data_IF_861344926794
#
_entry.id   IF_861344926794
#
_cell.length_a   1.000
_cell.length_b   1.000
_cell.length_c   1.000
_cell.angle_alpha   90.00
_cell.angle_beta   90.00
_cell.angle_gamma   90.00
#
_symmetry.space_group_name_H-M   'P 1'
#
loop_
_entity.id
_entity.type
_entity.pdbx_description
1 polymer ?
#
# COMPACT_ATOMS: atom_id res chain seq x y z
N UNK A 1 19.95 28.18 3.83
CA UNK A 1 21.68 28.27 4.24
C UNK A 1 20.96 28.15 5.78
N UNK A 2 20.16 28.34 6.39
CA UNK A 2 20.03 27.88 7.90
C UNK A 2 19.96 26.79 7.91
N UNK A 3 19.39 26.09 7.73
CA UNK A 3 19.52 24.33 8.04
C UNK A 3 20.42 23.38 8.06
N UNK A 4 21.61 23.59 7.68
CA UNK A 4 22.80 22.65 7.57
C UNK A 4 24.01 23.21 8.39
N UNK A 5 23.52 23.84 9.94
CA UNK A 5 24.33 24.21 10.59
C UNK A 5 24.05 24.00 12.26
N UNK A 6 22.73 23.45 12.31
CA UNK A 6 21.96 22.57 13.71
C UNK A 6 22.44 20.92 14.02
N UNK A 7 22.96 20.50 12.73
CA UNK A 7 23.04 18.78 12.79
C UNK A 7 24.05 18.18 13.49
N UNK A 8 24.84 19.29 13.68
CA UNK A 8 26.32 18.77 15.02
C UNK A 8 25.70 18.64 16.58
N UNK A 9 25.57 18.74 17.14
CA UNK A 9 25.06 18.46 18.26
C UNK A 9 24.37 17.38 18.87
N UNK A 10 23.41 16.28 18.08
CA UNK A 10 22.49 15.69 18.75
C UNK A 10 23.32 14.53 19.08
N UNK A 11 23.59 14.46 20.55
CA UNK A 11 23.92 13.07 20.84
C UNK A 11 23.10 11.96 20.52
N UNK A 12 23.38 11.00 19.02
CA UNK A 12 22.55 9.71 18.52
C UNK A 12 21.93 8.94 20.15
N UNK A 13 20.53 9.96 20.36
CA UNK A 13 19.88 8.76 21.38
C UNK A 13 19.68 7.81 20.91
N UNK A 14 19.79 6.56 21.74
CA UNK A 14 19.41 5.12 21.49
C UNK A 14 17.68 5.02 21.50
N UNK A 15 17.78 4.12 20.46
CA UNK A 15 16.40 3.81 19.91
C UNK A 15 15.83 2.60 20.60
N UNK A 16 14.82 3.11 22.07
CA UNK A 16 13.93 2.22 22.75
C UNK A 16 12.62 2.00 22.34
N UNK A 17 11.92 1.06 22.75
CA UNK A 17 10.60 0.47 22.29
C UNK A 17 9.45 1.20 23.28
N UNK A 18 9.72 2.37 23.76
CA UNK A 18 9.11 3.12 24.98
C UNK A 18 8.29 3.93 23.92
N UNK A 19 6.79 4.59 24.12
CA UNK A 19 6.40 5.46 24.48
C UNK A 19 5.56 6.01 25.22
N UNK A 20 6.02 7.32 25.57
CA UNK A 20 5.97 8.26 26.44
C UNK A 20 5.47 9.56 26.43
N UNK A 21 4.50 10.21 26.65
CA UNK A 21 3.56 11.53 26.35
C UNK A 21 4.86 12.14 27.34
N UNK A 22 5.49 12.03 28.72
CA UNK A 22 6.26 13.09 29.36
C UNK A 22 7.47 12.87 29.15
N UNK A 23 8.19 12.35 27.94
CA UNK A 23 9.36 12.19 27.71
C UNK A 23 9.37 12.22 26.15
N UNK A 24 8.49 13.33 25.66
CA UNK A 24 8.38 13.61 23.72
C UNK A 24 9.22 13.22 23.20
N UNK A 25 10.57 13.99 23.29
CA UNK A 25 11.59 13.69 22.74
C UNK A 25 12.40 12.41 22.28
N UNK A 26 12.46 11.64 23.31
CA UNK A 26 12.31 10.15 23.26
C UNK A 26 11.53 9.60 22.47
N UNK A 27 10.49 9.55 22.50
CA UNK A 27 9.24 9.29 22.26
C UNK A 27 9.09 9.36 20.66
N UNK A 28 9.24 10.76 20.43
CA UNK A 28 9.35 10.87 19.44
C UNK A 28 10.51 10.31 17.78
N UNK A 29 11.68 9.75 18.64
CA UNK A 29 12.74 9.65 18.30
C UNK A 29 12.52 8.32 17.95
N UNK A 30 11.98 7.58 18.99
CA UNK A 30 11.58 6.00 18.74
C UNK A 30 10.41 5.71 17.78
N UNK A 31 9.18 6.43 17.61
CA UNK A 31 8.12 6.15 16.43
C UNK A 31 9.36 6.53 15.25
N UNK A 32 10.45 7.33 15.13
CA UNK A 32 10.51 8.29 13.46
C UNK A 32 12.12 6.68 13.43
N UNK A 33 12.63 6.51 14.44
CA UNK A 33 13.27 5.40 13.75
C UNK A 33 12.96 4.41 13.46
N UNK A 34 11.65 3.94 14.30
CA UNK A 34 10.18 2.69 13.94
C UNK A 34 10.43 2.64 12.43
N UNK A 35 9.34 3.98 12.22
CA UNK A 35 8.95 3.78 11.12
C UNK A 35 9.60 4.11 9.88
N UNK A 36 10.92 4.87 9.48
CA UNK A 36 12.04 4.66 8.82
C UNK A 36 12.22 3.11 8.73
N UNK A 37 12.76 2.43 9.48
CA UNK A 37 13.25 1.14 9.62
C UNK A 37 11.98 0.06 8.78
N UNK A 38 11.03 -0.26 9.42
CA UNK A 38 9.26 -0.24 8.27
C UNK A 38 9.52 -0.20 7.05
N UNK A 39 9.75 1.04 6.62
CA UNK A 39 10.01 1.49 5.49
C UNK A 39 11.20 0.68 4.62
N UNK A 40 12.47 1.01 5.40
CA UNK A 40 13.74 0.38 4.93
C UNK A 40 13.40 -1.56 4.17
N UNK A 41 12.60 -2.29 5.46
CA UNK A 41 12.48 -3.48 5.41
C UNK A 41 11.48 -3.87 4.66
N UNK A 42 10.52 -2.94 3.90
CA UNK A 42 9.64 -2.99 3.23
C UNK A 42 9.86 -3.10 1.92
N UNK A 43 11.10 -2.22 1.21
CA UNK A 43 11.69 -2.46 0.01
C UNK A 43 12.87 -3.23 0.12
N UNK A 44 13.49 -3.75 0.95
CA UNK A 44 14.64 -4.82 0.89
C UNK A 44 13.79 -5.97 0.45
N UNK A 45 12.39 -6.29 0.64
CA UNK A 45 11.46 -7.36 0.90
C UNK A 45 11.09 -7.55 -0.99
N UNK A 46 11.06 -6.48 -1.81
CA UNK A 46 10.66 -6.17 -2.88
C UNK A 46 11.79 -7.52 -3.82
N UNK A 47 10.80 -8.10 -4.59
CA UNK A 47 11.24 -8.88 -5.50
C UNK A 47 11.41 -8.47 -7.10
N UNK A 48 12.24 -7.47 -7.75
CA UNK A 48 12.13 -7.01 -8.55
C UNK A 48 11.23 -7.30 -9.79
N UNK A 49 11.26 -9.13 -10.00
CA UNK A 49 10.37 -9.72 -10.93
C UNK A 49 9.20 -10.09 -10.27
N UNK A 50 9.04 -10.04 -9.27
CA UNK A 50 7.17 -10.21 -8.44
C UNK A 50 6.68 -8.74 -9.06
N UNK A 51 7.23 -7.36 -8.64
CA UNK A 51 6.93 -6.48 -8.32
C UNK A 51 6.37 -6.03 -10.38
N UNK A 52 7.73 -6.75 -11.12
CA UNK A 52 7.44 -6.07 -12.75
C UNK A 52 6.36 -7.12 -12.99
N UNK A 53 5.83 -8.39 -12.34
CA UNK A 53 4.98 -9.15 -13.13
C UNK A 53 3.84 -8.36 -12.71
N UNK A 54 3.77 -7.60 -11.50
CA UNK A 54 2.34 -7.16 -11.30
C UNK A 54 2.03 -5.82 -11.75
N UNK A 55 3.11 -5.01 -12.01
CA UNK A 55 2.95 -4.03 -13.11
C UNK A 55 2.78 -3.99 -14.29
N UNK A 56 3.11 -5.50 -15.06
CA UNK A 56 2.70 -5.83 -16.40
C UNK A 56 1.33 -6.54 -16.45
N UNK A 57 0.50 -6.88 -15.25
CA UNK A 57 -0.70 -7.50 -15.29
C UNK A 57 -1.73 -5.91 -15.16
N UNK A 58 -1.22 -5.07 -13.70
CA UNK A 58 -1.87 -4.12 -14.16
C UNK A 58 -2.25 -3.08 -15.29
N UNK A 59 -0.80 -3.38 -16.38
CA UNK A 59 -1.26 -2.24 -17.61
C UNK A 59 -1.75 -3.10 -18.58
N UNK A 60 -2.42 -4.23 -18.57
CA UNK A 60 -2.91 -5.25 -19.13
C UNK A 60 -4.68 -5.40 -18.70
N UNK A 61 -4.72 -5.10 -17.92
CA UNK A 61 -6.42 -5.19 -17.11
C UNK A 61 -6.96 -4.02 -17.60
N UNK A 62 -7.95 -4.08 -17.91
CA UNK A 62 -9.40 -3.32 -18.04
C UNK A 62 -9.68 -2.24 -16.46
N UNK A 63 -9.97 -3.62 -15.73
CA UNK A 63 -10.44 -3.24 -14.18
C UNK A 63 -9.63 -3.56 -12.93
N UNK A 64 -9.34 -2.77 -12.12
CA UNK A 64 -8.50 -3.29 -10.96
C UNK A 64 -9.43 -2.78 -9.85
N UNK A 65 -9.29 -3.85 -8.80
CA UNK A 65 -9.89 -3.68 -7.69
C UNK A 65 -9.16 -3.35 -6.43
N UNK A 66 -9.15 -2.30 -5.73
CA UNK A 66 -8.10 -2.55 -4.51
C UNK A 66 -9.53 -2.80 -3.54
N UNK A 67 -9.39 -3.48 -2.81
CA UNK A 67 -9.99 -4.28 -1.34
C UNK A 67 -9.55 -4.10 -0.17
N UNK A 68 -9.77 -4.02 0.89
CA UNK A 68 -9.44 -3.83 2.07
C UNK A 68 -10.60 -3.87 2.90
N UNK A 69 -10.26 -3.75 4.67
CA UNK A 69 -11.12 -4.22 5.71
C UNK A 69 -10.36 -3.27 6.71
N UNK A 70 -11.85 -2.81 7.30
CA UNK A 70 -11.02 -1.54 9.00
C UNK A 70 -9.83 -0.72 8.60
N UNK A 71 -8.80 -0.58 9.07
CA UNK A 71 -7.60 0.10 9.24
C UNK A 71 -6.80 -0.12 7.76
N UNK A 72 -7.08 -0.67 6.70
CA UNK A 72 -5.90 -0.75 5.37
C UNK A 72 -7.40 -0.10 4.43
N UNK A 73 -8.87 0.08 4.32
CA UNK A 73 -9.56 0.90 3.74
C UNK A 73 -8.68 2.31 3.15
N UNK A 74 -7.86 3.02 4.04
CA UNK A 74 -8.24 4.48 3.15
C UNK A 74 -6.70 4.04 2.46
N UNK A 75 -5.90 3.07 2.56
CA UNK A 75 -5.02 2.82 1.33
C UNK A 75 -5.53 1.98 0.42
N UNK A 76 -6.46 1.51 0.12
CA UNK A 76 -7.56 0.61 -0.36
C UNK A 76 -7.73 2.23 -1.75
N UNK A 77 -8.26 3.14 -0.83
CA UNK A 77 -9.08 4.56 -1.38
C UNK A 77 -7.80 5.12 -2.01
N UNK A 78 -6.91 5.16 -1.27
CA UNK A 78 -5.56 5.90 -2.30
C UNK A 78 -4.66 5.10 -3.26
N UNK A 79 -4.97 3.53 -3.57
CA UNK A 79 -4.58 3.04 -4.80
C UNK A 79 -5.36 3.60 -5.48
N UNK A 80 -6.85 3.31 -5.31
CA UNK A 80 -7.67 3.83 -6.38
C UNK A 80 -7.78 5.36 -6.69
N UNK A 81 -7.34 5.73 -6.27
CA UNK A 81 -6.93 7.54 -6.31
C UNK A 81 -5.68 7.85 -7.20
N UNK A 82 -5.12 7.27 -7.09
CA UNK A 82 -3.53 7.59 -7.95
C UNK A 82 -3.32 6.54 -9.20
N UNK A 83 -4.09 5.41 -9.03
CA UNK A 83 -4.12 4.43 -10.32
C UNK A 83 -5.44 5.14 -11.57
N UNK A 84 -6.62 5.99 -11.10
CA UNK A 84 -6.97 6.43 -11.66
C UNK A 84 -6.76 7.81 -12.26
N UNK A 85 -5.95 8.99 -11.44
CA UNK A 85 -5.01 9.43 -12.12
C UNK A 85 -3.98 9.01 -13.13
N UNK A 86 -3.31 7.68 -13.03
CA UNK A 86 -2.86 7.26 -14.40
C UNK A 86 -3.58 7.38 -15.73
N UNK A 87 -4.97 7.33 -15.58
CA UNK A 87 -5.89 6.96 -16.25
C UNK A 87 -6.16 5.37 -16.61
N UNK A 88 -5.72 4.56 -15.46
CA UNK A 88 -6.25 3.35 -15.62
C UNK A 88 -7.66 3.41 -15.08
N UNK A 89 -8.22 2.04 -14.96
CA UNK A 89 -9.55 2.10 -14.39
C UNK A 89 -9.78 1.22 -13.03
N UNK A 90 -9.40 1.90 -11.73
CA UNK A 90 -9.31 1.63 -10.56
C UNK A 90 -10.97 1.55 -9.66
N UNK A 91 -10.98 0.77 -9.57
CA UNK A 91 -12.41 0.54 -7.80
C UNK A 91 -12.05 0.23 -6.95
N UNK A 92 -12.91 1.09 -5.84
CA UNK A 92 -12.86 0.56 -4.17
C UNK A 92 -14.18 0.82 -3.59
N UNK A 93 -14.23 0.36 -2.28
CA UNK A 93 -15.42 1.44 -1.41
C UNK A 93 -14.97 0.84 0.01
N UNK A 94 -15.79 1.65 0.10
CA UNK A 94 -15.61 1.39 2.17
C UNK A 94 -16.62 0.19 2.43
N UNK A 95 -17.19 0.02 1.85
CA UNK A 95 -18.48 -0.94 1.92
C UNK A 95 -18.01 -2.71 1.65
N UNK A 96 -17.38 -3.16 2.56
CA UNK A 96 -17.82 -4.70 2.16
C UNK A 96 -18.17 -5.41 0.55
N UNK A 97 -19.56 -5.70 1.51
CA UNK A 97 -20.67 -5.65 0.60
C UNK A 97 -20.20 -5.13 -1.03
N UNK A 98 -19.90 -4.03 -1.15
CA UNK A 98 -19.64 -3.27 -2.62
C UNK A 98 -18.70 -3.73 -3.51
N UNK A 99 -17.37 -3.87 -1.94
CA UNK A 99 -16.02 -4.80 -2.89
C UNK A 99 -16.04 -6.18 -3.12
N UNK A 100 -17.34 -6.74 -2.51
CA UNK A 100 -17.80 -8.43 -2.99
C UNK A 100 -18.50 -8.35 -4.47
N UNK A 101 -19.52 -7.17 -4.99
CA UNK A 101 -19.84 -7.05 -5.49
C UNK A 101 -18.67 -6.84 -6.95
N UNK A 102 -17.75 -5.47 -6.52
CA UNK A 102 -16.58 -5.51 -7.92
C UNK A 102 -16.18 -7.06 -8.43
N UNK A 103 -15.45 -7.21 -7.41
CA UNK A 103 -14.99 -8.63 -6.52
C UNK A 103 -15.95 -9.80 -8.17
N UNK A 104 -16.61 -9.61 -7.74
CA UNK A 104 -17.70 -10.81 -8.80
C UNK A 104 -18.11 -9.96 -10.26
N UNK A 105 -17.52 -9.01 -10.70
CA UNK A 105 -17.68 -8.57 -12.00
C UNK A 105 -16.51 -8.17 -12.95
N UNK A 106 -15.07 -8.78 -12.00
CA UNK A 106 -14.16 -8.83 -12.74
C UNK A 106 -13.69 -10.45 -13.56
N UNK A 107 -13.06 -10.45 -14.56
CA UNK A 107 -12.82 -10.94 -15.62
C UNK A 107 -11.35 -11.49 -15.93
N UNK A 108 -11.06 -12.31 -16.86
CA UNK A 108 -9.41 -13.08 -17.00
C UNK A 108 -8.82 -11.29 -17.59
N UNK A 109 -7.93 -11.38 -16.85
CA UNK A 109 -6.32 -10.23 -17.14
C UNK A 109 -6.71 -8.96 -16.24
N UNK A 110 -8.37 -9.02 -15.50
CA UNK A 110 -8.51 -8.09 -14.48
C UNK A 110 -7.98 -7.88 -13.07
N UNK A 111 -7.33 -7.06 -12.34
CA UNK A 111 -6.44 -7.52 -11.24
C UNK A 111 -6.85 -7.04 -9.85
N UNK A 112 -6.90 -7.82 -8.69
CA UNK A 112 -7.35 -7.63 -7.33
C UNK A 112 -6.21 -7.81 -6.53
N UNK A 113 -6.21 -6.49 -5.99
CA UNK A 113 -5.47 -5.88 -4.33
C UNK A 113 -6.29 -6.40 -3.41
N UNK A 114 -5.82 -7.15 -2.67
CA UNK A 114 -5.96 -7.46 -1.09
C UNK A 114 -5.24 -7.45 -0.50
N UNK A 115 -5.68 -5.79 0.49
CA UNK A 115 -4.80 -5.21 1.03
C UNK A 115 -4.97 -5.15 2.79
N UNK A 116 -4.09 -6.69 3.22
CA UNK A 116 -4.81 -7.06 4.46
C UNK A 116 -3.35 -7.17 5.39
N UNK A 117 -2.95 -6.89 6.31
CA UNK A 117 -2.00 -6.39 6.92
C UNK A 117 -1.58 -7.89 7.84
N UNK A 118 -2.74 -8.48 8.36
CA UNK A 118 -2.80 -10.10 9.18
C UNK A 118 -2.97 -10.71 7.94
N UNK A 119 -3.30 -10.60 6.74
CA UNK A 119 -3.23 -11.74 5.88
C UNK A 119 -4.89 -12.91 5.68
N UNK A 120 -5.34 -12.57 6.90
CA UNK A 120 -6.10 -13.82 7.62
C UNK A 120 -7.62 -13.09 7.55
N UNK A 121 -8.17 -11.65 6.88
CA UNK A 121 -9.71 -11.59 6.51
C UNK A 121 -10.23 -12.81 5.23
N UNK A 122 -11.50 -13.16 6.23
CA UNK A 122 -12.06 -14.54 5.52
C UNK A 122 -12.89 -13.67 4.46
N UNK A 123 -12.86 -12.25 4.49
CA UNK A 123 -13.79 -11.56 3.54
C UNK A 123 -12.97 -11.55 2.37
N UNK A 124 -11.53 -10.57 2.12
CA UNK A 124 -10.76 -10.82 0.86
C UNK A 124 -10.12 -12.29 0.29
N UNK A 125 -10.30 -13.63 1.97
CA UNK A 125 -9.68 -14.31 1.33
C UNK A 125 -10.94 -15.07 0.32
N UNK A 126 -12.08 -14.87 0.66
CA UNK A 126 -13.37 -15.29 -0.25
C UNK A 126 -13.11 -14.35 -1.87
N UNK A 127 -13.08 -13.30 -1.46
CA UNK A 127 -12.94 -11.97 -3.18
C UNK A 127 -11.98 -12.91 -4.00
N UNK A 128 -10.79 -12.80 -3.40
CA UNK A 128 -9.61 -13.82 -3.96
C UNK A 128 -9.61 -14.56 -4.25
N UNK A 129 -10.78 -16.14 -4.00
CA UNK A 129 -10.88 -16.80 -4.82
C UNK A 129 -11.90 -16.87 -5.42
N UNK A 130 -13.07 -15.94 -5.37
CA UNK A 130 -14.01 -14.98 -6.44
C UNK A 130 -13.07 -14.76 -7.63
N UNK A 131 -12.36 -14.23 -7.64
CA UNK A 131 -11.77 -13.52 -8.62
C UNK A 131 -10.39 -14.09 -9.19
N UNK A 132 -9.95 -15.23 -8.81
CA UNK A 132 -8.79 -16.14 -9.34
C UNK A 132 -9.94 -17.47 -10.39
N UNK A 133 -10.96 -17.98 -9.32
CA UNK A 133 -11.23 -18.67 -10.48
C UNK A 133 -12.08 -18.51 -11.57
N UNK A 134 -12.37 -16.75 -11.92
CA UNK A 134 -12.97 -15.91 -13.03
C UNK A 134 -11.56 -16.19 -14.28
N UNK A 135 -10.30 -15.84 -13.41
CA UNK A 135 -9.43 -16.11 -14.03
C UNK A 135 -8.53 -14.79 -14.17
N UNK A 136 -9.08 -13.75 -13.36
CA UNK A 136 -8.65 -12.36 -12.52
C UNK A 136 -7.11 -12.78 -12.31
N UNK A 137 -6.06 -11.99 -12.04
CA UNK A 137 -4.58 -11.98 -11.41
C UNK A 137 -4.85 -11.15 -9.57
N UNK A 138 -4.73 -11.53 -9.16
CA UNK A 138 -4.87 -11.63 -7.66
C UNK A 138 -3.95 -11.35 -6.68
N UNK A 139 -3.28 -10.01 -6.41
CA UNK A 139 -2.29 -10.01 -5.58
C UNK A 139 -2.46 -8.98 -4.08
N UNK A 140 -1.44 -9.60 -3.32
CA UNK A 140 -2.09 -9.54 -1.38
C UNK A 140 -0.69 -8.80 -1.11
N UNK A 141 -0.77 -7.31 -0.74
CA UNK A 141 -0.29 -7.02 0.24
C UNK A 141 -0.50 -7.23 1.76
N UNK A 142 0.49 -7.67 2.63
CA UNK A 142 0.54 -8.06 3.92
C UNK A 142 1.84 -7.74 4.28
N UNK A 143 1.68 -7.94 6.02
CA UNK A 143 2.85 -7.97 6.53
C UNK A 143 3.11 -9.65 7.15
N UNK A 144 2.20 -10.31 6.83
CA UNK A 144 2.19 -11.96 7.00
C UNK A 144 3.12 -12.79 5.62
N UNK A 145 4.11 -13.07 5.79
CA UNK A 145 4.55 -14.04 4.61
C UNK A 145 3.80 -15.16 5.19
N UNK A 146 3.31 -15.64 5.61
CA UNK A 146 2.84 -16.87 6.09
C UNK A 146 1.22 -16.49 6.58
N UNK A 147 0.14 -16.64 5.86
CA UNK A 147 -1.27 -16.11 6.19
C UNK A 147 -1.85 -16.69 4.93
N UNK A 148 -3.24 -17.10 4.97
CA UNK A 148 -4.34 -17.58 4.74
C UNK A 148 -4.52 -16.93 3.16
N UNK A 149 -4.13 -15.49 3.14
CA UNK A 149 -4.33 -14.73 1.55
C UNK A 149 -2.86 -15.29 0.76
N UNK A 150 -1.50 -15.18 0.99
CA UNK A 150 -0.14 -15.81 0.73
C UNK A 150 -0.57 -17.08 -0.12
N UNK A 151 -1.41 -17.79 0.88
CA UNK A 151 -1.51 -19.34 -0.69
C UNK A 151 -2.16 -19.17 -1.18
N UNK A 152 -2.91 -18.10 -1.26
CA UNK A 152 -4.11 -17.82 -2.39
C UNK A 152 -3.72 -16.78 -3.40
N UNK A 153 -3.16 -15.84 -3.06
CA UNK A 153 -2.59 -14.64 -4.31
C UNK A 153 -1.70 -15.24 -5.30
N UNK A 154 -1.85 -15.06 -6.82
CA UNK A 154 -1.27 -14.69 -7.45
C UNK A 154 0.08 -14.44 -7.32
N UNK A 155 -0.05 -13.10 -6.60
CA UNK A 155 0.93 -12.43 -6.16
C UNK A 155 1.14 -11.91 -5.03
N UNK A 156 2.36 -11.89 -4.09
CA UNK A 156 2.47 -11.46 -2.98
C UNK A 156 3.40 -10.55 -2.58
N UNK A 157 3.22 -9.51 -2.19
CA UNK A 157 4.18 -8.32 -1.46
C UNK A 157 4.49 -8.36 -0.21
N UNK A 158 5.23 -8.33 0.76
CA UNK A 158 5.39 -8.59 1.66
C UNK A 158 6.10 -7.08 2.47
N UNK A 159 5.03 -6.61 3.27
CA UNK A 159 5.61 -5.27 3.93
C UNK A 159 6.16 -5.69 5.40
N UNK A 160 6.90 -5.17 6.07
CA UNK A 160 7.40 -5.08 7.67
C UNK A 160 6.53 -4.07 8.16
N UNK A 161 6.48 -4.76 9.84
CA UNK A 161 5.79 -4.14 10.35
C UNK A 161 6.51 -3.77 12.02
N UNK A 162 6.98 -2.98 12.85
CA UNK A 162 7.73 -2.95 14.02
C UNK A 162 6.79 -2.83 15.16
N UNK A 163 4.86 -2.47 15.07
CA UNK A 163 4.40 -2.53 15.91
C UNK A 163 4.22 -2.66 17.03
N UNK A 164 4.26 -4.39 16.97
CA UNK A 164 4.40 -4.96 18.09
C UNK A 164 5.55 -4.73 19.56
N UNK A 165 6.50 -4.05 18.51
CA UNK A 165 7.52 -3.25 19.78
C UNK A 165 6.62 -2.91 20.33
N UNK A 166 5.65 -1.79 20.34
CA UNK A 166 5.16 -1.04 21.33
C UNK A 166 3.96 -1.40 21.96
N UNK A 167 3.43 -2.24 20.43
CA UNK A 167 1.58 -3.02 21.36
C UNK A 167 1.21 -3.62 21.20
N UNK A 168 1.43 -4.74 21.85
CA UNK A 168 1.03 -6.37 21.34
C UNK A 168 -0.45 -6.39 20.84
N UNK A 169 -0.26 -7.10 19.24
CA UNK A 169 -1.53 -7.50 18.83
C UNK A 169 -2.27 -6.29 18.34
N UNK A 170 -1.52 -5.15 18.58
CA UNK A 170 -2.37 -3.97 17.96
C UNK A 170 -1.50 -3.28 16.29
N UNK A 171 -2.13 -3.69 15.01
CA UNK A 171 -1.32 -2.54 13.89
C UNK A 171 -2.16 -1.69 13.15
N UNK A 172 -1.68 -0.45 13.53
CA UNK A 172 -2.27 0.93 13.35
C UNK A 172 -1.22 1.21 12.20
N UNK A 173 -0.33 0.82 11.61
CA UNK A 173 0.73 1.03 10.70
C UNK A 173 -0.24 1.10 9.59
N UNK A 174 -0.11 2.30 8.17
CA UNK A 174 -0.50 1.72 7.01
C UNK A 174 0.83 2.31 5.84
N UNK A 175 2.14 2.99 6.58
CA UNK A 175 3.17 3.38 5.81
C UNK A 175 3.46 2.48 4.85
N UNK A 176 3.60 1.24 5.62
CA UNK A 176 4.61 0.20 4.61
C UNK A 176 3.70 -0.10 3.72
N UNK A 177 2.17 -0.10 3.49
CA UNK A 177 1.47 -0.50 2.53
C UNK A 177 1.26 0.54 1.76
N UNK A 178 1.28 2.04 2.24
CA UNK A 178 0.79 3.48 1.26
C UNK A 178 1.98 3.02 0.27
N UNK A 179 3.79 2.97 1.08
CA UNK A 179 4.49 2.60 0.07
C UNK A 179 4.73 1.72 -0.64
N UNK A 180 4.38 0.63 -0.85
CA UNK A 180 3.93 -0.19 -1.72
C UNK A 180 3.03 0.64 -2.86
N UNK A 181 1.99 0.84 -2.99
CA UNK A 181 1.06 1.82 -3.74
C UNK A 181 2.12 2.41 -4.20
N UNK A 182 2.58 3.65 -3.32
CA UNK A 182 3.45 4.60 -4.11
C UNK A 182 4.64 4.33 -5.13
N UNK A 183 5.19 2.82 -4.69
CA UNK A 183 6.27 2.48 -6.24
C UNK A 183 5.61 2.18 -7.22
N UNK A 184 4.58 1.29 -6.99
CA UNK A 184 3.78 0.59 -8.06
C UNK A 184 3.13 2.30 -8.97
N UNK A 185 2.90 2.94 -8.67
CA UNK A 185 2.09 4.05 -9.05
C UNK A 185 3.51 4.88 -9.68
N UNK A 186 4.95 5.39 -9.10
CA UNK A 186 6.01 5.53 -9.38
C UNK A 186 6.63 4.81 -10.44
N UNK A 187 6.49 3.11 -10.89
CA UNK A 187 6.94 2.43 -11.81
C UNK A 187 6.17 2.57 -12.73
N UNK A 188 4.63 2.68 -13.10
CA UNK A 188 3.74 2.73 -14.06
C UNK A 188 3.76 4.19 -14.03
N UNK A 189 4.19 5.45 -13.57
CA UNK A 189 4.12 6.46 -13.91
C UNK A 189 5.31 6.71 -14.88
N UNK A 190 6.62 6.19 -14.79
CA UNK A 190 8.05 5.96 -15.42
C UNK A 190 8.19 5.19 -16.98
N UNK A 191 6.49 4.57 -16.97
CA UNK A 191 6.69 3.73 -18.48
C UNK A 191 6.41 4.28 -19.45
N UNK A 192 5.38 5.74 -19.26
CA UNK A 192 5.31 6.13 -20.36
C UNK A 192 4.76 7.67 -19.97
N UNK A 193 5.17 8.60 -21.38
CA UNK A 193 4.71 10.20 -20.64
C UNK A 193 3.06 10.03 -20.85
N UNK A 194 2.20 9.35 -21.60
CA UNK A 194 0.86 9.49 -21.18
C UNK A 194 0.35 9.79 -19.89
N UNK A 195 1.24 8.38 -18.58
CA UNK A 195 0.77 8.24 -17.76
C UNK A 195 0.87 9.73 -16.94
N UNK A 196 2.21 10.45 -17.51
CA UNK A 196 2.89 11.73 -16.90
C UNK A 196 2.00 12.47 -17.27
N UNK A 197 1.25 12.80 -18.23
CA UNK A 197 0.50 14.19 -18.60
C UNK A 197 -0.81 13.64 -18.45
N UNK A 198 -1.38 12.46 -18.24
CA UNK A 198 -3.00 12.37 -17.19
C UNK A 198 -2.88 12.81 -15.86
N UNK A 199 -1.68 12.45 -15.12
CA UNK A 199 -1.21 13.39 -13.63
C UNK A 199 -1.59 14.57 -13.85
N UNK A 200 -0.26 15.04 -14.58
CA UNK A 200 -0.39 16.77 -14.56
C UNK A 200 -1.54 17.43 -15.30
N UNK A 201 -2.12 16.96 -16.02
CA UNK A 201 -3.72 17.25 -16.45
C UNK A 201 -4.68 17.52 -15.41
N UNK A 202 -4.60 16.59 -14.41
CA UNK A 202 -5.68 16.33 -13.04
C UNK A 202 -4.94 17.67 -12.02
N UNK A 203 -3.52 17.03 -11.75
CA UNK A 203 -3.36 18.03 -10.97
C UNK A 203 -3.55 20.04 -11.57
N UNK A 204 -3.33 20.42 -12.48
CA UNK A 204 -4.32 21.53 -13.15
C UNK A 204 -5.52 21.57 -12.78
N UNK A 205 -6.18 20.52 -12.69
CA UNK A 205 -7.85 21.29 -12.57
C UNK A 205 -7.71 21.31 -11.39
N UNK A 206 -7.04 20.44 -10.23
CA UNK A 206 -7.20 20.77 -9.18
C UNK A 206 -6.38 22.18 -8.63
N UNK A 207 -5.69 22.89 -9.51
CA UNK A 207 -5.14 24.09 -9.06
C UNK A 207 -6.26 25.20 -9.67
N UNK A 208 -6.80 25.35 -10.92
CA UNK A 208 -7.60 26.26 -11.22
C UNK A 208 -8.68 25.91 -10.24
N UNK A 209 -9.22 25.47 -9.31
CA UNK A 209 -9.71 25.38 -8.52
C UNK A 209 -9.56 26.72 -7.67
N UNK A 210 -8.35 26.61 -7.04
CA UNK A 210 -7.70 27.34 -5.78
C UNK A 210 -7.58 29.07 -5.78
N UNK A 211 -8.40 29.79 -5.20
CA UNK A 211 -8.34 30.96 -5.53
C UNK A 211 -7.57 31.37 -4.59
#
# INVERSE_FOLDING_TARGET
>A
LKLAGEQSKQEELAASNEINIENMEQSLHNIMVSKVEEIKATFHNFDQKELRSIVDAVLGANLIEFAAMGNTIPIAMDGTYKFNQLGLHAVTSPMWETQEAFARTLKKGDVFFAISASGASKRLIRMAKIVKKQGGVTVAVTNQAKSPITEICDHVIITATREHIFYDQVSFTRMAAMAVIDTLFMLILSMKNDFFENVAEHERSVIEEKL
#
